data_IF_072778698296
#
_entry.id   IF_072778698296
#
_cell.length_a   1.000
_cell.length_b   1.000
_cell.length_c   1.000
_cell.angle_alpha   90.00
_cell.angle_beta   90.00
_cell.angle_gamma   90.00
#
_symmetry.space_group_name_H-M   'P 1'
#
loop_
_entity.id
_entity.type
_entity.pdbx_description
1 polymer ?
#
# COMPACT_ATOMS: atom_id res chain seq x y z
N UNK A 1 19.87 13.85 28.27
CA UNK A 1 18.14 13.56 28.30
C UNK A 1 18.89 12.46 27.23
N UNK A 2 18.95 11.37 27.09
CA UNK A 2 19.39 9.94 25.92
C UNK A 2 18.06 9.82 25.28
N UNK A 3 18.12 10.33 24.01
CA UNK A 3 17.31 9.81 23.52
C UNK A 3 17.26 8.28 22.48
N UNK A 4 16.64 7.69 23.08
CA UNK A 4 16.73 6.03 22.92
C UNK A 4 16.08 6.15 21.53
N UNK A 5 17.08 6.10 20.29
CA UNK A 5 17.15 5.73 19.10
C UNK A 5 17.17 4.32 18.87
N UNK A 6 16.28 3.31 19.51
CA UNK A 6 16.27 2.39 19.38
C UNK A 6 15.33 2.31 17.94
N UNK A 7 15.99 1.81 16.82
CA UNK A 7 15.46 1.56 15.63
C UNK A 7 14.57 -0.22 15.41
N UNK A 8 13.67 0.39 16.30
CA UNK A 8 12.64 -1.23 16.14
C UNK A 8 12.38 -1.43 14.93
N UNK A 9 12.79 -2.86 14.76
CA UNK A 9 13.06 -3.70 13.95
C UNK A 9 11.52 -4.57 13.99
N UNK A 10 10.97 -4.11 12.77
CA UNK A 10 9.79 -4.86 13.01
C UNK A 10 9.59 -5.86 11.88
N UNK A 11 9.72 -7.36 12.42
CA UNK A 11 10.06 -8.52 12.17
C UNK A 11 8.55 -8.42 10.87
N UNK A 12 8.74 -9.41 9.44
CA UNK A 12 7.13 -9.34 8.13
C UNK A 12 5.84 -9.82 9.18
N UNK A 13 5.12 -9.69 9.09
CA UNK A 13 3.94 -10.43 9.72
C UNK A 13 3.57 -9.94 10.70
N UNK A 14 4.23 -8.37 11.22
CA UNK A 14 3.49 -7.85 12.28
C UNK A 14 2.64 -7.01 11.82
N UNK A 15 1.18 -7.25 12.97
CA UNK A 15 0.44 -5.84 12.79
C UNK A 15 0.74 -4.48 13.45
N UNK A 16 0.26 -3.45 12.26
CA UNK A 16 0.42 -2.12 13.34
C UNK A 16 -0.40 -1.24 12.86
N UNK A 17 -1.28 -0.25 13.69
CA UNK A 17 -1.98 0.46 13.12
C UNK A 17 -1.81 2.01 14.00
N UNK A 18 -2.38 3.07 13.56
CA UNK A 18 -1.76 4.43 14.24
C UNK A 18 -1.77 4.52 15.62
N UNK A 19 -2.73 3.60 16.27
CA UNK A 19 -3.07 3.90 17.60
C UNK A 19 -2.30 3.32 18.63
N UNK A 20 -0.96 2.54 17.84
CA UNK A 20 0.15 2.10 18.62
C UNK A 20 1.61 2.81 18.46
N UNK A 21 1.11 3.92 17.37
CA UNK A 21 2.48 4.70 16.93
C UNK A 21 2.66 6.03 17.26
N UNK A 22 3.43 6.13 17.79
CA UNK A 22 3.63 7.95 18.34
C UNK A 22 3.88 8.77 17.03
N UNK A 23 2.86 9.91 16.98
CA UNK A 23 3.14 10.48 15.78
C UNK A 23 3.72 11.79 15.52
N UNK A 24 4.78 11.48 14.39
CA UNK A 24 5.77 12.77 14.28
C UNK A 24 5.06 14.27 13.89
N UNK A 25 5.03 15.27 14.55
CA UNK A 25 4.16 16.34 14.28
C UNK A 25 4.97 17.60 13.20
N UNK A 26 4.68 16.84 11.77
CA UNK A 26 4.97 17.79 10.58
C UNK A 26 4.92 19.66 10.75
N UNK A 27 3.67 19.58 11.24
CA UNK A 27 3.40 21.03 11.11
C UNK A 27 1.68 21.09 11.75
N UNK A 28 1.24 22.54 12.01
CA UNK A 28 -0.31 22.73 12.30
C UNK A 28 -1.12 21.80 11.98
N UNK A 29 -1.83 20.65 12.23
CA UNK A 29 -3.10 20.22 11.67
C UNK A 29 -2.35 18.89 10.93
N UNK A 30 -1.17 18.62 10.64
CA UNK A 30 -0.74 17.22 10.25
C UNK A 30 0.20 17.03 11.05
N UNK A 31 -0.02 15.06 11.13
CA UNK A 31 0.55 14.60 11.61
C UNK A 31 0.62 13.17 10.71
N UNK A 32 1.83 12.88 10.87
CA UNK A 32 2.81 11.97 10.11
C UNK A 32 3.08 10.12 11.04
N UNK A 33 2.79 9.02 10.48
CA UNK A 33 2.53 7.87 11.36
C UNK A 33 3.32 7.06 10.36
N UNK A 34 4.59 6.63 11.57
CA UNK A 34 5.40 5.53 10.28
C UNK A 34 5.11 4.15 10.86
N UNK A 35 4.02 3.49 9.85
CA UNK A 35 3.35 2.68 9.89
C UNK A 35 4.16 1.22 9.37
N UNK A 36 4.80 1.71 8.10
CA UNK A 36 5.84 0.85 8.22
C UNK A 36 7.37 0.90 7.93
N UNK A 37 8.04 1.41 9.19
CA UNK A 37 9.39 1.87 8.82
C UNK A 37 10.40 1.98 7.71
N UNK A 38 11.02 2.77 7.20
CA UNK A 38 11.87 2.50 5.93
C UNK A 38 13.12 1.67 6.74
N UNK A 39 13.76 0.88 6.04
CA UNK A 39 15.08 -0.15 6.77
C UNK A 39 14.40 -1.16 7.59
N UNK A 40 13.33 -1.20 7.98
CA UNK A 40 12.67 -2.37 9.00
C UNK A 40 13.30 -3.46 8.15
N UNK A 41 12.94 -3.71 7.19
CA UNK A 41 13.42 -5.13 6.24
C UNK A 41 14.21 -5.11 4.39
N UNK A 42 14.49 -5.85 4.33
CA UNK A 42 15.19 -5.94 2.99
C UNK A 42 15.62 -4.67 1.87
N UNK A 43 15.18 -3.44 2.84
CA UNK A 43 15.36 -2.13 2.14
C UNK A 43 13.85 -1.56 0.80
N UNK A 44 13.17 -2.68 0.93
CA UNK A 44 12.18 -3.12 0.15
C UNK A 44 10.97 -1.96 -0.04
N UNK A 45 9.57 -2.23 0.31
CA UNK A 45 8.77 -0.75 0.55
C UNK A 45 8.81 -0.69 2.03
N UNK A 46 8.23 0.69 1.78
CA UNK A 46 7.86 1.25 3.31
C UNK A 46 6.46 2.31 3.17
N UNK A 47 5.63 2.71 4.44
CA UNK A 47 4.84 3.45 4.37
C UNK A 47 4.47 4.00 5.63
N UNK A 48 3.56 5.43 5.31
CA UNK A 48 3.56 6.61 6.29
C UNK A 48 2.02 6.64 5.88
N UNK A 49 1.18 6.82 6.97
CA UNK A 49 0.30 7.39 7.38
C UNK A 49 0.20 8.87 7.65
N UNK A 50 -0.68 9.63 6.57
CA UNK A 50 -0.81 11.06 6.93
C UNK A 50 -2.06 11.38 7.35
N UNK A 51 -2.19 12.17 8.62
CA UNK A 51 -3.55 12.80 8.96
C UNK A 51 -3.48 14.09 9.05
N UNK A 52 -4.23 14.81 8.54
CA UNK A 52 -4.46 16.31 7.92
C UNK A 52 -5.84 16.85 8.29
N UNK A 53 -5.74 17.77 9.55
CA UNK A 53 -6.86 18.93 10.20
C UNK A 53 -7.11 20.16 9.46
N UNK A 54 -7.58 20.46 8.73
CA UNK A 54 -7.73 22.03 8.14
C UNK A 54 -6.14 22.32 7.54
N UNK A 55 -5.80 21.60 7.19
CA UNK A 55 -4.33 21.39 6.69
C UNK A 55 -3.73 21.36 5.06
N UNK A 56 -2.69 21.93 4.77
CA UNK A 56 -2.00 20.91 3.87
C UNK A 56 -0.73 20.46 3.81
N UNK A 57 -0.07 19.46 3.10
CA UNK A 57 0.85 19.02 3.45
C UNK A 57 1.43 18.66 1.67
N UNK A 58 3.05 18.93 1.36
CA UNK A 58 3.75 18.84 0.26
C UNK A 58 4.46 17.56 0.10
N UNK A 59 4.09 16.64 -0.30
CA UNK A 59 5.39 14.99 -0.46
C UNK A 59 5.79 15.87 -1.50
N UNK A 60 7.22 16.43 -1.26
CA UNK A 60 8.69 16.86 -2.09
C UNK A 60 9.20 15.72 -2.85
N UNK A 61 9.56 16.32 -4.18
CA UNK A 61 10.05 15.28 -4.46
C UNK A 61 11.06 14.19 -4.06
N UNK A 62 11.35 13.22 -4.27
CA UNK A 62 12.43 12.35 -3.63
C UNK A 62 12.17 11.21 -4.72
N UNK A 63 13.39 10.06 -3.85
CA UNK A 63 13.92 9.08 -5.08
C UNK A 63 13.00 7.77 -5.41
N UNK A 64 11.51 7.87 -4.39
CA UNK A 64 10.75 6.84 -4.54
C UNK A 64 9.43 6.89 -5.33
N UNK A 65 9.21 5.69 -6.05
CA UNK A 65 7.51 5.80 -6.16
C UNK A 65 6.71 5.95 -5.40
N UNK A 66 6.04 6.64 -5.50
CA UNK A 66 4.71 6.84 -4.19
C UNK A 66 3.82 6.53 -4.74
N UNK A 67 2.49 5.49 -3.91
CA UNK A 67 1.23 5.19 -4.19
C UNK A 67 0.70 5.35 -2.83
N UNK A 68 -0.52 6.43 -3.27
CA UNK A 68 -0.83 6.99 -2.01
C UNK A 68 -2.49 6.66 -2.32
N UNK A 69 -3.51 6.25 -1.08
CA UNK A 69 -4.91 5.68 -1.13
C UNK A 69 -5.21 6.70 0.16
N UNK A 70 -6.59 7.31 -0.29
CA UNK A 70 -7.43 7.74 0.69
C UNK A 70 -8.02 6.81 1.72
N UNK A 71 -7.75 6.72 2.84
CA UNK A 71 -8.59 6.24 3.61
C UNK A 71 -9.51 6.27 4.31
N UNK A 72 -9.65 7.55 4.45
CA UNK A 72 -11.04 8.73 5.14
C UNK A 72 -10.88 10.27 5.06
N UNK A 73 -12.06 10.62 4.89
CA UNK A 73 -12.61 11.67 4.66
C UNK A 73 -12.08 12.24 3.15
N UNK A 74 -11.72 13.66 2.75
CA UNK A 74 -12.15 14.29 1.76
C UNK A 74 -11.29 15.41 1.29
N UNK A 75 -10.46 16.03 0.77
CA UNK A 75 -9.63 16.82 0.32
C UNK A 75 -9.21 17.23 -1.34
N UNK A 76 -8.33 17.54 -1.52
CA UNK A 76 -7.79 17.97 -2.69
C UNK A 76 -6.27 17.44 -2.91
N UNK A 77 -5.67 16.56 -4.10
CA UNK A 77 -4.76 16.49 -4.57
C UNK A 77 -4.33 17.73 -6.10
N UNK A 78 -3.12 18.30 -5.46
CA UNK A 78 -2.68 19.13 -6.44
C UNK A 78 -0.93 18.30 -6.65
N UNK A 79 -1.08 18.03 -8.11
CA UNK A 79 0.11 17.14 -9.03
C UNK A 79 0.59 18.33 -9.92
N UNK A 80 2.03 18.66 -10.07
CA UNK A 80 2.52 19.22 -10.61
C UNK A 80 3.62 18.32 -11.16
N UNK A 81 4.17 18.23 -12.43
CA UNK A 81 5.28 17.72 -13.23
C UNK A 81 5.60 18.50 -13.75
N UNK A 82 7.27 18.72 -14.47
CA UNK A 82 7.83 19.60 -15.25
C UNK A 82 7.60 19.77 -16.43
N UNK A 83 6.27 18.81 -16.80
CA UNK A 83 5.87 19.18 -18.54
C UNK A 83 4.02 19.83 -18.45
N UNK A 84 3.64 19.41 -17.45
CA UNK A 84 2.34 19.46 -17.63
C UNK A 84 1.36 21.04 -16.64
N UNK A 85 0.74 21.46 -16.65
CA UNK A 85 0.01 22.63 -15.52
C UNK A 85 -0.24 21.70 -14.37
N UNK A 86 -0.72 22.23 -13.24
CA UNK A 86 -1.03 22.13 -12.27
C UNK A 86 -2.34 21.51 -12.36
N UNK A 87 -2.43 19.83 -12.26
CA UNK A 87 -3.69 19.45 -12.28
C UNK A 87 -4.04 19.19 -10.38
N UNK A 88 -5.73 19.79 -10.04
CA UNK A 88 -6.15 19.75 -8.98
C UNK A 88 -7.22 18.45 -9.23
N UNK A 89 -7.23 17.67 -8.30
CA UNK A 89 -8.35 16.63 -8.58
C UNK A 89 -8.65 16.69 -6.90
N UNK A 90 -10.25 16.94 -6.95
CA UNK A 90 -11.08 16.29 -5.38
C UNK A 90 -11.29 14.93 -5.29
N UNK A 91 -10.40 14.41 -4.04
CA UNK A 91 -10.18 12.95 -3.50
C UNK A 91 -10.84 12.66 -2.62
N UNK A 92 -11.10 11.38 -2.17
CA UNK A 92 -12.11 11.18 -1.24
C UNK A 92 -12.21 9.81 -0.96
N UNK A 93 -11.97 8.92 0.04
CA UNK A 93 -12.19 7.55 0.78
C UNK A 93 -12.59 6.92 -0.86
N UNK A 94 -11.18 6.39 -0.93
CA UNK A 94 -11.20 5.05 -2.09
C UNK A 94 -10.56 5.63 -3.51
N UNK A 95 -10.04 7.49 -2.91
CA UNK A 95 -9.27 7.72 -4.47
C UNK A 95 -7.68 7.32 -3.84
N UNK A 96 -7.38 7.37 -4.83
CA UNK A 96 -5.75 6.84 -5.46
C UNK A 96 -4.90 7.62 -5.97
N UNK A 97 -3.54 7.79 -5.73
CA UNK A 97 -2.61 8.30 -6.73
C UNK A 97 -1.55 7.46 -6.56
N UNK A 98 -0.49 7.48 -8.02
CA UNK A 98 0.74 7.02 -8.31
C UNK A 98 1.64 8.38 -8.92
N UNK A 99 2.80 8.69 -8.02
CA UNK A 99 3.54 9.77 -7.97
C UNK A 99 5.27 9.47 -8.84
N UNK A 100 5.62 9.86 -9.35
CA UNK A 100 6.70 8.95 -9.59
C UNK A 100 8.12 9.45 -8.89
N UNK A 101 9.00 8.88 -9.13
CA UNK A 101 10.77 9.35 -8.13
C UNK A 101 10.70 10.78 -9.24
N UNK A 102 10.89 11.42 -8.48
CA UNK A 102 11.09 12.99 -8.85
C UNK A 102 10.20 13.84 -8.80
N UNK A 103 8.90 13.78 -8.66
CA UNK A 103 7.44 14.07 -9.05
C UNK A 103 7.10 14.82 -7.09
N UNK A 104 6.28 15.78 -7.12
CA UNK A 104 5.76 16.22 -6.12
C UNK A 104 4.35 15.83 -6.13
N UNK A 105 3.51 15.73 -4.98
CA UNK A 105 1.66 15.95 -4.84
C UNK A 105 1.87 17.07 -3.61
N UNK A 106 1.05 17.88 -3.70
CA UNK A 106 0.42 18.50 -2.38
C UNK A 106 -1.06 18.05 -1.92
N UNK A 107 -1.35 17.64 -0.65
CA UNK A 107 -2.54 16.98 -0.33
C UNK A 107 -2.88 18.22 0.67
N UNK A 108 -4.46 18.92 0.88
CA UNK A 108 -5.11 19.53 1.10
C UNK A 108 -6.66 19.39 1.80
N UNK A 109 -6.62 19.61 2.59
CA UNK A 109 -8.33 19.60 3.44
C UNK A 109 -8.65 20.82 3.83
N UNK A 110 -9.72 21.18 4.29
CA UNK A 110 -10.79 21.74 5.20
C UNK A 110 -11.16 21.30 6.14
N UNK A 111 -11.07 20.17 6.50
CA UNK A 111 -11.73 19.11 7.59
C UNK A 111 -10.73 18.08 7.62
N UNK A 112 -11.09 16.87 7.27
CA UNK A 112 -10.11 15.81 7.56
C UNK A 112 -9.60 15.05 6.47
N UNK A 113 -8.60 14.18 6.53
CA UNK A 113 -7.88 13.74 5.40
C UNK A 113 -7.17 12.61 6.10
N UNK A 114 -7.63 11.52 5.91
CA UNK A 114 -6.42 10.40 6.28
C UNK A 114 -5.80 9.69 4.80
N UNK A 115 -4.70 9.54 5.03
CA UNK A 115 -3.96 9.29 3.24
C UNK A 115 -2.76 8.23 3.94
N UNK A 116 -2.84 7.01 3.33
CA UNK A 116 -1.63 6.40 3.30
C UNK A 116 -0.54 6.17 1.89
N UNK A 117 0.36 6.46 1.82
CA UNK A 117 1.62 6.77 1.07
C UNK A 117 2.70 5.16 1.32
N UNK A 118 2.58 4.63 0.12
CA UNK A 118 3.21 3.46 -0.05
C UNK A 118 4.23 3.39 -0.46
N UNK A 119 5.95 3.49 0.14
CA UNK A 119 6.96 4.45 -0.76
C UNK A 119 7.69 2.78 -1.95
N UNK A 120 7.98 2.96 -2.89
CA UNK A 120 8.81 2.06 -3.45
C UNK A 120 9.83 2.59 -4.43
N UNK A 121 11.11 2.03 -3.46
CA UNK A 121 12.58 2.57 -4.03
C UNK A 121 12.39 2.72 -5.04
N UNK A 122 12.69 3.88 -5.97
CA UNK A 122 12.89 4.38 -7.61
C UNK A 122 14.75 3.72 -8.21
N UNK A 123 14.57 4.53 -9.26
CA UNK A 123 15.68 4.03 -10.30
C UNK A 123 16.88 4.10 -9.79
N UNK A 124 16.96 5.50 -8.65
CA UNK A 124 17.63 6.47 -8.21
C UNK A 124 18.37 5.22 -7.14
N UNK A 125 18.20 4.40 -6.33
CA UNK A 125 18.03 3.09 -5.85
C UNK A 125 18.75 2.45 -6.16
N UNK A 126 20.56 1.56 -5.57
CA UNK A 126 20.96 1.45 -6.67
C UNK A 126 20.84 -0.23 -6.69
N UNK A 127 20.38 -0.76 -5.88
CA UNK A 127 19.73 -2.31 -5.81
C UNK A 127 18.13 -1.98 -6.22
N UNK A 128 17.68 -1.21 -6.46
CA UNK A 128 15.79 -0.90 -6.71
C UNK A 128 16.12 -0.71 -7.95
N UNK A 129 17.21 -0.70 -9.11
CA UNK A 129 17.43 -0.15 -10.25
C UNK A 129 16.64 -1.86 -11.44
N UNK A 130 17.31 -2.70 -11.11
CA UNK A 130 17.02 -3.55 -11.87
C UNK A 130 15.50 -3.92 -11.66
N UNK A 131 15.00 -3.69 -10.56
CA UNK A 131 12.68 -4.03 -10.18
C UNK A 131 12.47 -3.04 -11.25
N UNK A 132 12.99 -1.67 -11.33
CA UNK A 132 12.49 -0.94 -11.84
C UNK A 132 12.50 -1.39 -13.53
N UNK A 133 11.03 -1.07 -13.98
CA UNK A 133 10.52 -1.18 -15.02
C UNK A 133 10.24 0.10 -16.90
N UNK A 134 10.70 -0.37 -17.74
CA UNK A 134 10.63 0.78 -18.48
C UNK A 134 9.51 0.41 -19.08
N UNK A 135 8.41 1.61 -19.06
CA UNK A 135 7.23 1.55 -19.15
C UNK A 135 6.86 2.39 -20.62
N UNK A 136 5.46 2.41 -21.12
CA UNK A 136 4.89 3.49 -21.80
C UNK A 136 4.41 4.89 -20.82
N UNK A 137 5.21 5.59 -20.67
CA UNK A 137 4.97 7.09 -19.62
C UNK A 137 3.33 7.97 -20.42
N UNK A 138 3.24 7.62 -21.96
CA UNK A 138 1.85 7.93 -22.79
C UNK A 138 0.68 7.25 -22.32
N UNK A 139 0.71 6.24 -21.27
CA UNK A 139 0.04 5.58 -20.79
C UNK A 139 -0.39 5.72 -19.34
N UNK A 140 0.29 6.91 -18.93
CA UNK A 140 0.29 6.91 -17.40
C UNK A 140 -1.41 8.23 -17.09
N UNK A 141 -1.51 6.61 -15.49
CA UNK A 141 -2.78 7.43 -15.30
C UNK A 141 -1.95 7.93 -13.58
N UNK A 142 -2.67 9.56 -13.12
CA UNK A 142 -1.44 9.52 -11.95
C UNK A 142 -2.58 9.41 -11.01
N UNK A 143 -4.19 9.59 -11.16
CA UNK A 143 -5.40 9.82 -10.61
C UNK A 143 -6.08 8.47 -10.36
N UNK A 144 -6.74 7.48 -9.97
CA UNK A 144 -7.68 6.88 -10.43
C UNK A 144 -8.22 6.63 -9.23
N UNK A 145 -9.23 5.70 -8.78
CA UNK A 145 -10.30 5.45 -7.60
C UNK A 145 -10.92 3.83 -7.42
N UNK A 146 -10.84 3.23 -6.16
CA UNK A 146 -11.49 2.18 -5.91
C UNK A 146 -13.42 2.14 -6.72
N UNK A 147 -13.09 1.08 -7.63
CA UNK A 147 -14.58 0.97 -8.75
C UNK A 147 -14.42 1.64 -9.63
N UNK A 148 -13.98 1.93 -10.35
CA UNK A 148 -13.25 2.52 -11.54
C UNK A 148 -12.69 1.53 -12.67
N UNK A 149 -12.33 0.35 -12.14
CA UNK A 149 -11.94 -0.90 -12.90
C UNK A 149 -12.87 -2.40 -12.75
N UNK A 150 -13.10 -3.06 -13.30
CA UNK A 150 -13.24 -4.84 -13.25
C UNK A 150 -12.69 -5.26 -12.19
N UNK A 151 -13.43 -6.14 -11.16
CA UNK A 151 -13.07 -6.81 -10.34
C UNK A 151 -12.38 -8.24 -11.25
N UNK A 152 -10.99 -9.15 -10.49
CA UNK A 152 -10.58 -10.00 -11.00
C UNK A 152 -10.84 -11.02 -10.32
N UNK A 153 -10.74 -12.13 -11.03
CA UNK A 153 -10.90 -13.15 -9.57
C UNK A 153 -9.35 -13.29 -9.46
N UNK A 154 -9.41 -13.89 -7.88
CA UNK A 154 -8.34 -14.29 -7.35
C UNK A 154 -8.66 -15.81 -6.58
N UNK A 155 -7.85 -16.47 -6.11
CA UNK A 155 -7.79 -17.93 -5.89
C UNK A 155 -9.07 -18.30 -4.49
N UNK A 156 -9.27 -19.32 -5.07
CA UNK A 156 -10.49 -19.66 -4.58
C UNK A 156 -11.57 -18.64 -4.94
N UNK A 157 -12.72 -17.86 -4.06
CA UNK A 157 -13.85 -17.16 -3.95
C UNK A 157 -13.14 -15.60 -3.87
N UNK A 158 -11.74 -15.24 -3.90
CA UNK A 158 -11.54 -14.32 -3.48
C UNK A 158 -11.64 -13.22 -4.87
N UNK A 159 -11.83 -11.84 -4.85
CA UNK A 159 -11.74 -10.94 -6.21
C UNK A 159 -10.56 -9.69 -5.29
N UNK A 160 -10.59 -9.03 -6.51
CA UNK A 160 -9.49 -8.17 -6.36
C UNK A 160 -9.43 -7.00 -7.64
N UNK A 161 -9.10 -6.07 -7.57
CA UNK A 161 -9.25 -4.56 -8.37
C UNK A 161 -7.97 -3.82 -8.79
N UNK A 162 -7.02 -4.22 -9.46
CA UNK A 162 -6.15 -3.24 -9.74
C UNK A 162 -6.52 -2.16 -10.08
N UNK A 163 -5.53 -1.30 -9.15
CA UNK A 163 -5.92 0.58 -9.14
C UNK A 163 -4.10 0.74 -10.32
N UNK A 164 -2.94 0.31 -10.14
CA UNK A 164 -2.24 1.01 -10.72
C UNK A 164 -1.12 -1.03 -11.05
N UNK A 165 -1.16 -0.68 -12.22
CA UNK A 165 -0.16 -1.61 -12.46
C UNK A 165 1.02 -1.19 -13.77
N UNK A 166 1.60 -1.84 -14.80
CA UNK A 166 1.95 -1.91 -15.93
C UNK A 166 1.12 -0.98 -16.77
N UNK A 167 -0.04 -0.94 -16.88
CA UNK A 167 -0.97 -0.90 -18.04
C UNK A 167 -0.99 0.80 -17.64
N UNK A 168 -1.06 0.90 -16.34
CA UNK A 168 -1.02 2.68 -15.95
C UNK A 168 0.33 3.35 -15.81
N UNK A 169 1.13 2.81 -16.37
CA UNK A 169 2.92 2.92 -16.42
C UNK A 169 3.25 2.78 -14.84
N UNK A 170 2.64 2.44 -14.04
CA UNK A 170 3.70 1.83 -13.07
C UNK A 170 4.98 1.31 -13.03
N UNK A 171 5.86 1.70 -12.54
CA UNK A 171 7.68 1.02 -12.82
C UNK A 171 8.05 -0.02 -11.92
N UNK A 172 7.56 -0.91 -12.25
CA UNK A 172 7.42 -2.59 -11.46
C UNK A 172 6.96 -2.73 -10.02
N UNK A 173 5.73 -2.10 -9.71
CA UNK A 173 5.02 -2.18 -8.90
C UNK A 173 3.33 -2.37 -8.83
N UNK A 174 2.56 -3.16 -8.33
CA UNK A 174 1.76 -2.98 -8.25
C UNK A 174 0.65 -2.79 -7.38
N UNK A 175 -0.42 -1.98 -7.59
CA UNK A 175 -1.21 -1.00 -6.68
C UNK A 175 -2.75 -2.13 -6.68
N UNK A 176 -3.28 -2.72 -5.50
CA UNK A 176 -4.43 -3.08 -5.58
C UNK A 176 -5.72 -3.19 -4.71
N UNK A 177 -6.40 -3.03 -4.34
CA UNK A 177 -7.71 -3.67 -3.25
C UNK A 177 -8.55 -5.25 -3.55
N UNK A 178 -7.49 -6.52 -2.53
CA UNK A 178 -8.40 -7.51 -3.01
C UNK A 178 -9.89 -7.17 -2.04
N UNK A 179 -10.41 -8.04 -2.01
CA UNK A 179 -11.98 -8.40 -1.23
C UNK A 179 -12.26 -9.77 -0.92
N UNK A 180 -11.55 -9.90 0.68
CA UNK A 180 -11.75 -11.34 1.10
C UNK A 180 -13.12 -11.78 2.01
N UNK A 181 -13.40 -12.72 1.50
CA UNK A 181 -15.11 -13.28 2.00
C UNK A 181 -14.74 -14.01 3.31
N UNK A 182 -15.91 -14.73 3.80
CA UNK A 182 -15.62 -15.22 4.89
C UNK A 182 -15.04 -16.58 4.75
N UNK A 183 -14.87 -16.61 3.78
CA UNK A 183 -13.63 -17.66 3.57
C UNK A 183 -12.04 -18.11 3.93
N UNK A 184 -12.16 -16.32 3.96
CA UNK A 184 -10.79 -15.55 4.07
C UNK A 184 -9.85 -16.12 3.12
N UNK A 185 -8.48 -15.76 3.31
CA UNK A 185 -7.75 -16.13 2.95
C UNK A 185 -6.82 -17.31 3.39
N UNK A 186 -7.04 -18.63 2.89
CA UNK A 186 -5.97 -20.03 3.25
C UNK A 186 -4.47 -19.45 3.07
N UNK A 187 -3.21 -20.28 4.04
CA UNK A 187 -2.17 -20.18 4.23
C UNK A 187 -1.50 -20.07 3.11
N UNK A 188 -0.78 -19.26 2.92
CA UNK A 188 0.00 -19.11 1.31
C UNK A 188 1.66 -18.19 1.64
N UNK A 189 2.04 -17.73 0.49
CA UNK A 189 3.14 -17.39 0.31
C UNK A 189 3.22 -16.36 -1.29
N UNK A 190 4.00 -15.07 -1.34
CA UNK A 190 4.04 -14.78 -2.65
C UNK A 190 5.61 -14.30 -2.87
N UNK A 191 6.25 -14.42 -4.49
CA UNK A 191 7.56 -13.62 -4.47
C UNK A 191 8.11 -12.86 -4.16
N UNK A 192 7.05 -12.07 -4.17
CA UNK A 192 7.15 -10.33 -4.11
C UNK A 192 7.19 -9.95 -2.48
N UNK A 193 7.77 -9.00 -2.70
CA UNK A 193 7.85 -7.93 -1.21
C UNK A 193 6.79 -7.29 -1.48
N UNK A 194 5.74 -7.00 -0.22
CA UNK A 194 4.10 -6.21 -0.22
C UNK A 194 4.07 -5.50 1.33
N UNK A 195 3.16 -4.49 0.86
CA UNK A 195 2.81 -4.10 1.63
C UNK A 195 0.99 -3.82 2.07
N UNK A 196 0.43 -4.46 3.06
CA UNK A 196 -0.89 -5.02 3.25
C UNK A 196 -1.58 -3.81 4.40
N UNK A 197 -2.59 -3.25 3.99
CA UNK A 197 -3.36 -2.33 4.59
C UNK A 197 -4.83 -2.79 4.92
N UNK A 198 -5.75 -2.59 5.79
CA UNK A 198 -6.89 -3.31 5.94
C UNK A 198 -7.62 -1.77 5.41
N UNK A 199 -8.40 -1.33 4.60
CA UNK A 199 -9.24 -0.54 4.11
C UNK A 199 -10.56 -0.46 4.19
N UNK A 200 -11.08 -1.38 4.91
CA UNK A 200 -12.27 -1.74 5.34
C UNK A 200 -12.50 -3.08 5.96
N UNK A 201 -13.42 -3.28 6.63
CA UNK A 201 -14.02 -4.59 7.95
C UNK A 201 -13.11 -4.84 8.59
N UNK A 202 -12.78 -6.06 9.38
CA UNK A 202 -12.30 -6.20 10.44
C UNK A 202 -11.82 -7.76 10.43
N UNK A 203 -11.07 -8.50 10.82
CA UNK A 203 -10.08 -9.74 11.02
C UNK A 203 -9.32 -10.37 11.44
N UNK A 204 -8.75 -10.70 11.24
CA UNK A 204 -7.42 -11.72 11.76
C UNK A 204 -6.56 -12.06 10.86
N UNK A 205 -4.78 -11.41 10.94
CA UNK A 205 -3.87 -11.84 10.49
C UNK A 205 -3.08 -13.10 11.22
N UNK A 206 -2.85 -14.41 10.17
CA UNK A 206 -2.11 -15.47 11.14
C UNK A 206 -0.26 -15.73 10.09
N UNK A 207 0.41 -15.76 10.95
CA UNK A 207 1.70 -15.98 10.18
C UNK A 207 2.57 -16.89 11.05
N UNK A 208 2.87 -17.75 10.62
CA UNK A 208 3.36 -19.10 11.17
C UNK A 208 2.98 -19.59 12.37
N UNK A 209 3.73 -19.97 13.81
CA UNK A 209 3.24 -19.84 14.67
C UNK A 209 2.90 -19.36 15.56
N UNK A 210 2.89 -17.61 15.63
CA UNK A 210 2.00 -16.57 15.82
C UNK A 210 0.92 -16.65 16.60
N UNK A 211 0.68 -15.69 17.33
CA UNK A 211 -1.01 -15.90 17.64
C UNK A 211 -1.15 -15.43 16.64
N UNK A 212 -2.62 -15.30 16.37
CA UNK A 212 -3.76 -14.66 15.27
C UNK A 212 -3.41 -13.05 15.92
N UNK A 213 -3.50 -12.25 14.90
CA UNK A 213 -3.08 -10.71 15.14
C UNK A 213 -4.11 -10.07 14.54
N UNK A 214 -5.23 -9.43 16.05
CA UNK A 214 -6.38 -8.32 15.15
C UNK A 214 -6.08 -7.41 13.65
N UNK A 215 -7.02 -7.45 12.67
CA UNK A 215 -7.16 -6.87 11.73
C UNK A 215 -8.31 -5.79 12.12
N UNK A 216 -7.93 -4.10 11.88
CA UNK A 216 -9.03 -3.34 11.71
C UNK A 216 -8.88 -2.20 10.48
N UNK A 217 -9.75 -1.70 10.21
CA UNK A 217 -9.52 -0.54 9.38
C UNK A 217 -8.54 0.22 9.82
N UNK A 218 -7.44 0.13 8.73
CA UNK A 218 -5.98 1.35 9.07
C UNK A 218 -4.72 0.10 9.57
N UNK A 219 -5.28 -0.98 9.99
CA UNK A 219 -3.83 -1.68 10.36
C UNK A 219 -3.28 -1.84 8.98
N UNK A 220 -2.21 -2.08 9.40
CA UNK A 220 -1.24 -2.83 8.58
C UNK A 220 -0.07 -3.70 8.58
N UNK A 221 0.48 -4.50 7.85
CA UNK A 221 1.41 -5.23 7.87
C UNK A 221 2.34 -5.39 6.65
N UNK A 222 3.60 -5.83 6.69
CA UNK A 222 4.41 -6.49 5.64
C UNK A 222 4.79 -7.91 5.34
N UNK A 223 4.75 -8.17 4.62
CA UNK A 223 5.08 -9.69 4.16
C UNK A 223 6.36 -9.68 2.99
N UNK A 224 6.79 -10.73 3.59
CA UNK A 224 8.46 -10.79 2.87
C UNK A 224 7.77 -11.65 1.87
N UNK A 225 8.93 -11.93 0.61
CA UNK A 225 9.08 -12.92 -0.23
C UNK A 225 9.05 -14.31 0.58
N UNK A 226 8.25 -15.02 0.21
CA UNK A 226 8.18 -16.26 0.83
C UNK A 226 7.59 -16.72 2.25
N UNK A 227 7.15 -15.63 2.83
CA UNK A 227 6.77 -15.50 4.21
C UNK A 227 5.14 -15.85 4.29
N UNK A 228 4.95 -17.29 4.87
CA UNK A 228 3.47 -17.73 5.02
C UNK A 228 2.76 -17.04 5.97
N UNK A 229 1.36 -16.74 5.21
CA UNK A 229 0.47 -15.82 6.12
C UNK A 229 -1.04 -16.61 5.91
N UNK A 230 -2.32 -15.93 6.23
CA UNK A 230 -3.03 -16.19 6.28
C UNK A 230 -4.13 -14.92 6.90
N UNK A 231 -5.10 -14.92 6.17
CA UNK A 231 -6.50 -13.67 6.72
C UNK A 231 -7.39 -14.41 6.85
N UNK A 232 -8.00 -14.23 8.10
CA UNK A 232 -9.02 -14.59 8.74
C UNK A 232 -9.93 -13.69 9.00
N UNK A 233 -11.49 -13.92 8.06
CA UNK A 233 -12.85 -12.76 7.86
C UNK A 233 -13.62 -13.74 8.89
N UNK A 234 -13.79 -13.26 9.91
CA UNK A 234 -15.07 -14.25 10.34
C UNK A 234 -16.47 -13.63 10.16
N UNK A 235 -16.58 -12.88 9.27
CA UNK A 235 -17.86 -11.73 9.15
C UNK A 235 -18.47 -12.09 7.98
N UNK A 236 -19.81 -12.03 7.82
CA UNK A 236 -20.43 -12.32 6.25
C UNK A 236 -19.91 -11.08 5.32
N UNK A 237 -19.71 -9.67 5.78
CA UNK A 237 -19.02 -8.87 4.35
C UNK A 237 -17.81 -9.13 4.73
N UNK A 238 -17.21 -8.66 3.11
CA UNK A 238 -15.91 -9.09 2.85
C UNK A 238 -14.48 -8.02 3.48
N UNK A 239 -13.63 -8.54 4.34
CA UNK A 239 -12.68 -7.81 4.50
C UNK A 239 -12.09 -7.10 3.11
N UNK A 240 -11.47 -5.94 3.44
CA UNK A 240 -10.89 -5.09 1.91
C UNK A 240 -9.56 -4.83 2.17
N UNK A 241 -8.41 -5.23 1.63
CA UNK A 241 -7.16 -5.14 2.00
C UNK A 241 -6.30 -4.28 0.65
N UNK A 242 -5.41 -3.00 1.19
CA UNK A 242 -5.14 -2.72 0.46
C UNK A 242 -3.92 -3.19 0.46
N UNK A 243 -3.27 -3.81 -1.11
CA UNK A 243 -2.01 -4.28 -1.66
C UNK A 243 -0.85 -3.57 -2.32
N UNK A 244 0.47 -2.76 -1.74
CA UNK A 244 1.21 -2.75 -2.92
C UNK A 244 2.01 -3.48 -2.78
N UNK A 245 2.62 -3.80 -3.80
CA UNK A 245 3.62 -5.18 -3.50
C UNK A 245 4.91 -4.81 -5.04
N UNK A 246 6.17 -5.33 -4.77
CA UNK A 246 6.67 -5.36 -5.99
C UNK A 246 8.05 -6.90 -5.81
N UNK A 247 8.04 -7.50 -6.92
CA UNK A 247 8.06 -6.86 -8.28
C UNK A 247 6.93 -6.82 -9.02
N UNK A 248 6.18 -6.11 -10.12
CA UNK A 248 4.78 -5.82 -10.84
C UNK A 248 4.51 -7.60 -10.76
N UNK A 249 3.35 -8.10 -10.84
CA UNK A 249 2.85 -8.94 -11.33
C UNK A 249 0.95 -8.74 -10.98
N UNK A 250 0.64 -10.54 -11.01
CA UNK A 250 -0.08 -10.63 -10.25
C UNK A 250 -1.21 -10.45 -8.86
N UNK A 251 -1.68 -9.81 -8.48
CA UNK A 251 -2.18 -10.39 -7.23
C UNK A 251 -2.83 -11.59 -6.48
N UNK A 252 -3.22 -12.39 -7.89
CA UNK A 252 -3.46 -14.10 -7.49
C UNK A 252 -2.36 -14.80 -7.35
N UNK A 253 -1.17 -14.26 -7.89
CA UNK A 253 -0.12 -14.93 -8.01
C UNK A 253 0.36 -15.23 -6.55
N UNK A 254 -0.06 -16.46 -5.96
CA UNK A 254 0.77 -17.08 -4.71
C UNK A 254 0.40 -18.83 -4.78
N UNK A 255 1.44 -19.28 -3.54
CA UNK A 255 1.56 -20.42 -3.76
C UNK A 255 1.28 -21.11 -2.53
N UNK A 256 0.89 -22.23 -2.04
CA UNK A 256 0.55 -23.05 -0.80
C UNK A 256 2.00 -23.56 -0.28
N UNK A 257 1.81 -23.81 1.50
CA UNK A 257 2.99 -24.13 1.68
C UNK A 257 3.77 -25.20 1.27
N UNK A 258 2.92 -26.50 0.25
CA UNK A 258 3.67 -27.21 0.03
C UNK A 258 4.24 -26.56 -1.39
N UNK A 259 4.46 -25.80 -1.88
CA UNK A 259 4.77 -24.95 -3.10
C UNK A 259 4.02 -24.83 -4.52
N UNK A 260 2.31 -25.86 -4.44
CA UNK A 260 1.98 -26.09 -5.04
C UNK A 260 1.39 -24.37 -5.46
N UNK A 261 1.32 -24.07 -6.82
CA UNK A 261 0.49 -22.82 -7.11
C UNK A 261 -0.99 -22.97 -6.45
N UNK A 262 -1.39 -22.10 -6.22
CA UNK A 262 -2.88 -21.59 -5.88
C UNK A 262 -3.92 -21.68 -7.35
N UNK A 263 -4.73 -21.61 -7.11
CA UNK A 263 -6.03 -21.80 -8.80
C UNK A 263 -5.84 -19.84 -8.68
N UNK A 264 -5.66 -19.68 -10.05
CA UNK A 264 -5.77 -18.72 -11.00
C UNK A 264 -4.28 -17.77 -10.89
N UNK A 265 -3.10 -18.38 -9.85
CA UNK A 265 -2.44 -18.21 -10.04
C UNK A 265 -1.64 -17.48 -11.60
N UNK A 266 -1.59 -16.50 -11.97
CA UNK A 266 -1.15 -16.34 -13.46
C UNK A 266 0.27 -15.61 -13.41
N UNK A 267 1.51 -16.74 -13.50
CA UNK A 267 2.55 -16.06 -13.61
C UNK A 267 3.01 -16.41 -15.15
N UNK A 268 3.07 -15.33 -15.90
CA UNK A 268 3.81 -14.96 -16.91
C UNK A 268 4.93 -15.17 -17.04
#
# INVERSE_FOLDING_TARGET
MSTDNSTHFITPGTVRDRSTITPIQLSAGVECYEIVPAGTYAEALFAQQFELKNASHELVADSNDRYLYILDGEGEFSFTNQNNPAQNVSVKEGSAAMVLAGESIKLSTTRTLSVVVIYVPGPATPWAKRLVKDVDISKRIVFTRLGAADKQAASSDREFEVLFDKNQASRGATMFVGFIPTSGAPEHYHLYDEICMIVNGHGGLQTGDHPLQELKKGSAFHVAPRYLHAIHNPNPADVWILGVFRPEGSPSAAYYPDGRSAPNNLED
#
